data_IF_519325211958
#
_entry.id   IF_519325211958
#
_cell.length_a   1.000
_cell.length_b   1.000
_cell.length_c   1.000
_cell.angle_alpha   90.00
_cell.angle_beta   90.00
_cell.angle_gamma   90.00
#
_symmetry.space_group_name_H-M   'P 1'
#
loop_
_entity.id
_entity.type
_entity.pdbx_description
1 polymer ?
#
# COMPACT_ATOMS: atom_id res chain seq x y z
N UNK A 1 4.65 23.09 -17.47
CA UNK A 1 3.91 22.34 -17.12
C UNK A 1 3.20 22.38 -15.59
N UNK A 2 1.80 22.21 -15.19
CA UNK A 2 1.39 22.57 -14.32
C UNK A 2 1.83 21.89 -13.37
N UNK A 3 2.07 22.45 -11.95
CA UNK A 3 2.59 21.73 -10.75
C UNK A 3 1.25 20.66 -10.62
N UNK A 4 1.78 19.24 -9.85
CA UNK A 4 0.86 18.42 -9.55
C UNK A 4 0.56 19.30 -7.87
N UNK A 5 -1.18 18.67 -7.58
CA UNK A 5 -1.30 19.05 -6.13
C UNK A 5 -0.85 17.78 -5.22
N UNK A 6 -0.85 17.63 -4.18
CA UNK A 6 -0.86 16.64 -3.37
C UNK A 6 -1.76 15.31 -3.14
N UNK A 7 -3.29 15.73 -3.30
CA UNK A 7 -4.08 14.91 -3.92
C UNK A 7 -4.02 14.20 -5.10
N UNK A 8 -3.48 14.96 -6.27
CA UNK A 8 -3.03 14.62 -7.03
C UNK A 8 -2.02 12.88 -6.87
N UNK A 9 -1.04 13.78 -6.07
CA UNK A 9 0.25 12.50 -6.06
C UNK A 9 -0.46 11.56 -5.16
N UNK A 10 -1.27 11.61 -4.10
CA UNK A 10 -1.68 10.34 -3.36
C UNK A 10 -2.79 9.51 -4.09
N UNK A 11 -3.26 9.60 -5.13
CA UNK A 11 -4.36 9.19 -6.42
C UNK A 11 -3.70 8.44 -6.72
N UNK A 12 -2.25 8.92 -7.78
CA UNK A 12 -0.91 8.24 -8.66
C UNK A 12 -0.39 7.39 -7.58
N UNK A 13 -0.09 7.21 -6.26
CA UNK A 13 0.32 6.62 -5.82
C UNK A 13 -0.16 5.34 -4.96
N UNK A 14 -1.47 5.64 -4.59
CA UNK A 14 -2.63 4.83 -4.02
C UNK A 14 -2.65 3.78 -5.24
N UNK A 15 -3.11 4.22 -6.47
CA UNK A 15 -3.04 3.25 -7.82
C UNK A 15 -2.26 2.94 -8.54
N UNK A 16 -1.23 3.02 -8.50
CA UNK A 16 -0.20 2.57 -9.12
C UNK A 16 0.27 3.36 -10.32
N UNK A 17 0.17 4.91 -10.63
CA UNK A 17 -0.10 5.30 -12.06
C UNK A 17 1.47 6.07 -11.56
N UNK A 18 2.08 6.12 -12.67
CA UNK A 18 3.67 6.13 -12.62
C UNK A 18 3.49 7.63 -13.56
N UNK A 19 2.89 7.54 -14.89
CA UNK A 19 3.48 8.86 -15.50
C UNK A 19 1.94 10.03 -15.06
N UNK A 20 1.87 11.28 -15.65
CA UNK A 20 1.23 12.19 -15.51
C UNK A 20 -0.51 11.83 -15.58
N UNK A 21 -1.14 12.45 -14.28
CA UNK A 21 -2.55 11.95 -14.25
C UNK A 21 -3.44 12.93 -14.97
N UNK A 22 -3.45 12.53 -16.50
CA UNK A 22 -4.21 12.69 -17.73
C UNK A 22 -5.73 12.52 -16.90
N UNK A 23 -6.95 13.11 -17.84
CA UNK A 23 -8.29 13.27 -17.37
C UNK A 23 -8.99 11.90 -17.19
N UNK A 24 -8.55 11.12 -18.71
CA UNK A 24 -8.50 9.47 -19.12
C UNK A 24 -8.64 8.66 -17.77
N UNK A 25 -6.87 9.10 -17.40
CA UNK A 25 -6.61 7.64 -15.82
C UNK A 25 -7.38 8.22 -15.03
N UNK A 26 -7.82 9.50 -14.63
CA UNK A 26 -8.36 10.26 -13.72
C UNK A 26 -9.96 9.65 -13.36
N UNK A 27 -10.71 9.79 -14.53
CA UNK A 27 -11.85 9.22 -14.91
C UNK A 27 -12.27 7.54 -14.55
N UNK A 28 -11.13 7.17 -15.00
CA UNK A 28 -11.14 5.29 -14.77
C UNK A 28 -10.82 5.38 -13.29
N UNK A 29 -9.60 5.85 -12.85
CA UNK A 29 -9.22 5.69 -11.32
C UNK A 29 -10.36 6.14 -9.78
N UNK A 30 -11.17 7.19 -10.58
CA UNK A 30 -12.28 7.94 -9.69
C UNK A 30 -13.54 6.87 -9.83
N UNK A 31 -13.63 6.38 -10.99
CA UNK A 31 -14.87 5.24 -11.73
C UNK A 31 -14.36 3.99 -10.75
N UNK A 32 -13.31 3.31 -10.37
CA UNK A 32 -12.93 2.11 -10.15
C UNK A 32 -13.05 2.54 -8.31
N UNK A 33 -12.50 3.27 -8.25
CA UNK A 33 -12.37 4.12 -6.58
C UNK A 33 -13.70 3.94 -5.99
N UNK A 34 -14.95 4.79 -6.75
CA UNK A 34 -16.26 4.89 -6.12
C UNK A 34 -16.90 3.57 -6.31
N UNK A 35 -16.87 3.22 -7.26
CA UNK A 35 -17.78 1.65 -7.20
C UNK A 35 -17.01 0.87 -5.55
N UNK A 36 -15.96 0.72 -5.75
CA UNK A 36 -15.24 -0.27 -4.25
C UNK A 36 -15.02 0.58 -2.68
N UNK A 37 -15.60 1.79 -3.03
CA UNK A 37 -15.77 2.85 -1.97
C UNK A 37 -17.32 2.87 -1.38
N UNK A 38 -18.37 2.70 -2.58
CA UNK A 38 -19.80 2.54 -2.51
C UNK A 38 -19.83 1.17 -1.57
N UNK A 39 -18.97 -0.03 -1.58
CA UNK A 39 -19.21 -1.24 -1.12
C UNK A 39 -18.97 -1.39 -0.04
N UNK A 40 -17.74 -0.90 0.03
CA UNK A 40 -16.76 -0.67 1.53
C UNK A 40 -17.57 -0.08 2.69
N UNK A 41 -18.90 1.24 1.68
CA UNK A 41 -19.23 2.09 2.39
C UNK A 41 -20.17 1.52 3.46
N UNK A 42 -20.98 0.90 2.52
CA UNK A 42 -22.34 0.09 3.05
C UNK A 42 -21.42 -0.88 3.67
N UNK A 43 -20.87 -1.83 3.60
CA UNK A 43 -20.41 -3.23 4.39
C UNK A 43 -19.78 -2.36 5.90
N UNK A 44 -19.17 -1.12 5.89
CA UNK A 44 -18.90 -0.32 7.09
C UNK A 44 -19.95 -0.31 7.83
N UNK A 45 -20.94 0.39 7.34
CA UNK A 45 -21.49 0.91 8.17
C UNK A 45 -22.46 -0.50 9.01
N UNK A 46 -23.31 -1.30 7.69
CA UNK A 46 -23.74 -2.67 8.32
C UNK A 46 -22.83 -3.62 9.18
N UNK A 47 -21.59 -4.02 8.23
CA UNK A 47 -21.07 -4.75 8.93
C UNK A 47 -20.20 -4.44 10.36
N UNK A 48 -20.29 -3.27 11.00
CA UNK A 48 -19.64 -3.00 12.15
C UNK A 48 -21.01 -3.03 12.98
N UNK A 49 -22.10 -2.94 12.91
CA UNK A 49 -23.20 -3.09 13.86
C UNK A 49 -23.35 -4.56 14.87
N UNK A 50 -23.14 -5.76 13.87
CA UNK A 50 -22.83 -6.69 14.33
C UNK A 50 -21.68 -7.14 15.48
N UNK A 51 -20.94 -6.68 15.56
CA UNK A 51 -19.86 -6.41 16.31
C UNK A 51 -20.03 -5.89 17.81
N UNK A 52 -20.86 -4.69 17.08
CA UNK A 52 -21.04 -3.54 18.65
C UNK A 52 -21.65 -4.67 19.14
N UNK A 53 -22.90 -5.37 18.80
CA UNK A 53 -24.30 -5.64 19.50
C UNK A 53 -23.62 -7.33 20.24
N UNK A 54 -22.80 -7.75 19.51
CA UNK A 54 -21.94 -9.10 19.75
C UNK A 54 -21.03 -8.94 20.96
N UNK A 55 -20.26 -8.06 20.93
CA UNK A 55 -19.49 -7.48 22.03
C UNK A 55 -19.63 -7.20 23.45
N UNK A 56 -20.93 -7.12 23.53
CA UNK A 56 -21.53 -6.89 24.81
C UNK A 56 -21.71 -8.65 25.66
N UNK A 57 -21.98 -9.38 24.46
CA UNK A 57 -22.24 -10.85 25.02
C UNK A 57 -20.52 -11.98 25.14
N UNK A 58 -20.21 -11.51 23.88
CA UNK A 58 -18.97 -12.30 23.39
C UNK A 58 -17.50 -11.44 23.06
N UNK A 59 -17.16 -10.40 24.15
CA UNK A 59 -16.29 -9.65 23.71
C UNK A 59 -14.63 -9.92 23.28
N UNK A 60 -14.36 -11.08 23.75
CA UNK A 60 -13.22 -11.72 23.44
C UNK A 60 -13.50 -12.34 21.62
N UNK A 61 -14.45 -13.15 21.54
CA UNK A 61 -14.62 -13.83 20.07
C UNK A 61 -14.36 -12.46 19.33
N UNK A 62 -15.26 -11.33 19.29
CA UNK A 62 -15.32 -10.07 18.44
C UNK A 62 -14.06 -9.74 18.52
N UNK A 63 -13.18 -9.10 19.79
CA UNK A 63 -11.67 -8.43 19.49
C UNK A 63 -11.17 -9.77 18.64
N UNK A 64 -11.24 -10.83 18.54
CA UNK A 64 -10.07 -11.99 17.71
C UNK A 64 -10.94 -11.99 16.59
N UNK A 65 -12.15 -12.23 16.33
CA UNK A 65 -12.80 -12.11 14.94
C UNK A 65 -12.78 -11.19 13.87
N UNK A 66 -13.09 -10.08 14.37
CA UNK A 66 -13.77 -9.04 13.87
C UNK A 66 -12.52 -8.38 12.56
N UNK A 67 -11.33 -7.89 13.88
CA UNK A 67 -10.51 -7.09 12.92
C UNK A 67 -9.73 -7.99 11.75
N UNK A 68 -9.01 -9.50 12.12
CA UNK A 68 -9.25 -10.26 10.91
C UNK A 68 -9.85 -10.34 9.76
N UNK A 69 -11.18 -10.54 10.09
CA UNK A 69 -12.49 -10.38 8.76
C UNK A 69 -12.22 -8.98 8.25
N UNK A 70 -12.40 -8.13 8.72
CA UNK A 70 -12.35 -6.78 8.17
C UNK A 70 -11.03 -6.91 7.29
N UNK A 71 -9.77 -7.16 8.13
CA UNK A 71 -8.81 -7.03 7.14
C UNK A 71 -8.67 -7.70 5.92
N UNK A 72 -9.32 -9.01 6.11
CA UNK A 72 -9.40 -9.72 4.76
C UNK A 72 -10.29 -9.03 3.80
N UNK A 73 -11.21 -8.49 4.48
CA UNK A 73 -12.35 -7.90 3.04
C UNK A 73 -11.45 -6.54 2.45
N UNK A 74 -10.83 -6.14 3.26
CA UNK A 74 -10.05 -4.98 2.64
C UNK A 74 -9.35 -5.26 1.82
N UNK A 75 -8.55 -6.57 1.88
CA UNK A 75 -7.44 -7.54 1.28
C UNK A 75 -8.30 -7.80 0.03
N UNK A 76 -9.03 -8.01 -0.14
CA UNK A 76 -10.72 -8.48 -1.33
C UNK A 76 -10.21 -7.50 -2.33
N UNK A 77 -11.01 -6.37 -1.43
CA UNK A 77 -10.88 -5.01 -2.48
C UNK A 77 -9.75 -4.45 -2.77
N UNK A 78 -8.51 -4.36 -2.14
CA UNK A 78 -7.77 -3.89 -2.32
C UNK A 78 -7.24 -4.51 -3.89
N UNK A 79 -6.96 -6.20 -3.62
CA UNK A 79 -6.77 -6.86 -4.99
C UNK A 79 -7.58 -6.96 -6.27
N UNK A 80 -9.08 -6.27 -5.74
CA UNK A 80 -9.69 -6.50 -7.27
C UNK A 80 -9.67 -4.72 -7.27
N UNK A 81 -9.28 -3.68 -6.28
CA UNK A 81 -8.67 -2.40 -7.15
C UNK A 81 -7.75 -2.69 -8.44
N UNK A 82 -6.71 -3.14 -7.69
CA UNK A 82 -5.20 -3.85 -8.55
C UNK A 82 -5.95 -4.53 -9.73
N UNK A 83 -6.43 -5.12 -9.93
CA UNK A 83 -6.79 -6.08 -10.91
C UNK A 83 -7.85 -5.42 -11.87
N UNK A 84 -8.79 -4.57 -11.23
CA UNK A 84 -9.44 -3.72 -12.49
C UNK A 84 -8.37 -2.57 -13.05
N UNK A 85 -7.24 -1.82 -12.18
CA UNK A 85 -6.51 -0.97 -12.40
C UNK A 85 -5.57 -1.38 -13.79
N UNK A 86 -5.16 -2.88 -13.30
CA UNK A 86 -4.35 -3.33 -14.46
C UNK A 86 -5.36 -3.77 -15.84
N UNK A 87 -6.10 -3.87 -15.57
CA UNK A 87 -7.29 -4.55 -16.93
C UNK A 87 -7.75 -3.43 -17.61
N UNK A 88 -7.38 -2.33 -17.04
CA UNK A 88 -7.74 -0.02 -17.91
C UNK A 88 -6.87 -0.42 -18.52
N UNK A 89 -5.65 -0.58 -18.21
CA UNK A 89 -3.85 0.04 -18.70
C UNK A 89 -3.38 1.14 -18.20
N UNK A 90 -4.17 1.84 -16.92
CA UNK A 90 -4.20 3.23 -16.21
C UNK A 90 -2.97 2.76 -15.91
N UNK A 91 -2.05 1.44 -15.23
CA UNK A 91 -1.29 1.32 -14.85
C UNK A 91 -0.16 1.02 -15.41
N UNK A 92 0.05 1.13 -16.80
CA UNK A 92 1.14 0.64 -18.00
C UNK A 92 2.22 1.62 -17.38
N UNK A 93 3.14 1.79 -17.86
CA UNK A 93 4.44 3.05 -17.85
C UNK A 93 4.55 2.95 -19.14
N UNK A 94 4.18 4.72 -19.63
CA UNK A 94 4.74 5.14 -20.85
C UNK A 94 5.90 6.05 -20.87
N UNK A 95 7.18 5.48 -21.00
CA UNK A 95 8.70 6.06 -20.73
C UNK A 95 8.76 7.30 -21.75
N UNK A 96 7.73 7.42 -22.35
CA UNK A 96 7.92 9.01 -23.14
C UNK A 96 6.93 10.40 -22.33
N UNK A 97 5.73 9.87 -22.23
CA UNK A 97 4.91 10.29 -20.89
C UNK A 97 5.61 10.64 -19.37
N UNK A 98 6.77 9.64 -18.95
CA UNK A 98 7.21 10.50 -17.80
C UNK A 98 8.02 11.61 -17.47
N UNK A 99 7.79 12.73 -16.89
CA UNK A 99 8.64 13.86 -16.99
C UNK A 99 10.10 13.44 -16.55
N UNK A 100 10.86 14.56 -16.43
CA UNK A 100 12.49 13.83 -15.96
C UNK A 100 12.68 13.51 -14.59
N UNK A 101 11.62 14.34 -13.45
CA UNK A 101 11.28 13.71 -12.44
C UNK A 101 10.62 12.31 -11.74
N UNK A 102 9.93 12.09 -12.66
CA UNK A 102 9.23 10.55 -12.46
C UNK A 102 10.18 9.65 -13.01
N UNK A 103 10.74 10.02 -14.16
CA UNK A 103 11.65 9.41 -14.45
C UNK A 103 12.98 8.79 -13.60
N UNK A 104 13.69 9.71 -12.87
CA UNK A 104 14.37 10.18 -11.82
C UNK A 104 13.70 9.02 -10.68
N UNK A 105 12.23 9.31 -10.35
CA UNK A 105 11.77 8.74 -8.95
C UNK A 105 11.36 7.20 -9.12
N UNK A 106 11.35 6.97 -10.70
CA UNK A 106 11.26 5.21 -10.51
C UNK A 106 12.84 4.43 -10.92
N UNK A 107 13.69 5.14 -10.64
CA UNK A 107 15.44 4.56 -10.51
C UNK A 107 15.55 4.21 -9.11
N UNK A 108 14.83 4.87 -8.40
CA UNK A 108 15.55 3.69 -6.66
C UNK A 108 14.57 4.34 -6.00
N UNK A 109 13.12 3.19 -6.33
CA UNK A 109 11.90 3.16 -5.47
C UNK A 109 12.23 2.28 -4.65
N UNK A 110 12.93 1.29 -4.51
CA UNK A 110 13.43 -0.10 -3.17
C UNK A 110 14.02 0.36 -2.21
N UNK A 111 15.02 1.60 -2.96
CA UNK A 111 15.28 2.34 -1.28
C UNK A 111 14.58 3.14 -0.59
N UNK A 112 13.50 4.01 -1.10
CA UNK A 112 12.44 4.88 -0.71
C UNK A 112 11.47 3.88 0.56
N UNK A 113 11.19 3.12 -0.67
CA UNK A 113 10.29 1.74 0.10
C UNK A 113 11.13 1.04 1.20
N UNK A 114 12.27 0.42 0.58
CA UNK A 114 12.68 0.30 1.96
C UNK A 114 13.40 0.78 3.28
N UNK A 115 13.47 1.87 3.09
CA UNK A 115 14.08 3.23 4.19
C UNK A 115 12.66 3.36 4.75
N UNK A 116 11.67 3.35 4.33
CA UNK A 116 10.63 4.20 4.87
C UNK A 116 9.81 2.54 6.15
N UNK A 117 9.67 1.08 5.16
CA UNK A 117 9.27 0.04 5.80
C UNK A 117 10.53 -0.51 7.34
N UNK A 118 11.15 -0.16 6.95
CA UNK A 118 12.91 -0.03 8.29
C UNK A 118 12.19 0.81 9.63
N UNK A 119 12.07 1.84 9.15
CA UNK A 119 11.61 3.22 9.99
C UNK A 119 10.13 2.43 10.60
N UNK A 120 9.50 2.20 9.93
CA UNK A 120 8.04 1.66 10.46
C UNK A 120 8.16 0.25 11.43
N UNK A 121 8.92 -0.52 10.40
CA UNK A 121 8.85 -1.77 11.54
C UNK A 121 10.01 -1.78 13.07
N UNK A 122 10.71 -0.93 13.06
CA UNK A 122 11.61 -0.42 13.93
C UNK A 122 10.83 -0.04 15.17
N UNK A 123 9.79 0.89 14.93
CA UNK A 123 8.80 1.64 15.49
C UNK A 123 7.62 0.68 15.81
N UNK A 124 7.26 -0.34 14.91
CA UNK A 124 5.99 -0.70 15.16
C UNK A 124 6.09 -1.80 15.97
N UNK A 125 7.23 -2.75 15.88
CA UNK A 125 7.46 -4.15 16.23
C UNK A 125 7.66 -4.09 17.93
N UNK A 126 8.15 -3.45 18.36
CA UNK A 126 8.19 -2.67 19.76
C UNK A 126 6.55 -2.87 20.94
N UNK A 127 6.13 -1.77 19.66
CA UNK A 127 4.30 -1.30 19.97
C UNK A 127 3.66 -3.19 20.04
N UNK A 128 3.99 -3.71 19.11
CA UNK A 128 3.21 -4.99 18.95
C UNK A 128 3.54 -5.89 20.29
N UNK A 129 4.89 -6.19 20.38
CA UNK A 129 5.16 -7.00 21.41
C UNK A 129 4.59 -6.64 22.89
N UNK A 130 4.62 -5.55 23.12
CA UNK A 130 3.98 -4.81 24.26
C UNK A 130 2.22 -5.00 24.29
N UNK A 131 2.05 -4.95 23.22
CA UNK A 131 0.31 -5.25 22.81
C UNK A 131 0.09 -6.63 23.02
N UNK A 132 0.77 -7.39 22.76
CA UNK A 132 0.44 -8.89 22.72
C UNK A 132 0.80 -9.62 24.06
N UNK A 133 1.63 -8.76 25.02
CA UNK A 133 1.86 -8.99 26.09
C UNK A 133 3.39 -9.70 26.26
N UNK A 134 4.42 -9.97 25.15
CA UNK A 134 4.99 -10.56 25.34
C UNK A 134 6.50 -9.35 25.14
N UNK A 135 5.93 -8.54 25.12
CA UNK A 135 7.28 -7.33 25.68
C UNK A 135 7.71 -6.61 26.96
N UNK A 136 8.40 -6.36 26.95
CA UNK A 136 9.30 -5.32 28.11
C UNK A 136 8.82 -3.96 27.59
N UNK A 137 9.08 -3.19 28.75
CA UNK A 137 9.13 -1.52 28.73
C UNK A 137 9.41 -1.23 27.00
N UNK A 138 8.69 -0.44 26.42
CA UNK A 138 8.74 -0.50 25.10
C UNK A 138 9.97 0.53 24.44
N UNK A 139 10.69 1.39 25.37
CA UNK A 139 12.00 1.98 25.26
C UNK A 139 12.88 0.73 24.89
N UNK A 140 13.10 0.25 26.28
CA UNK A 140 13.92 -1.47 26.37
C UNK A 140 13.73 -2.57 24.54
N UNK A 141 12.49 -2.60 24.59
CA UNK A 141 12.66 -3.39 23.21
C UNK A 141 12.96 -2.55 22.03
N UNK A 142 12.56 -1.26 21.71
CA UNK A 142 12.88 -0.64 20.80
C UNK A 142 14.64 -0.81 20.19
N UNK A 143 15.23 -0.20 21.57
CA UNK A 143 16.92 0.05 21.61
C UNK A 143 17.30 -1.21 21.48
N UNK A 144 16.58 -2.75 21.41
CA UNK A 144 16.94 -3.74 21.46
C UNK A 144 17.98 -3.80 20.16
N UNK A 145 19.43 -4.59 20.14
CA UNK A 145 20.11 -4.94 19.36
C UNK A 145 19.18 -5.89 18.09
N UNK A 146 18.20 -6.79 18.70
CA UNK A 146 17.32 -7.43 17.84
C UNK A 146 17.04 -6.70 17.05
N UNK A 147 15.84 -6.03 17.23
CA UNK A 147 14.66 -4.81 16.79
C UNK A 147 15.26 -4.05 15.72
N UNK A 148 17.19 -3.44 16.42
CA UNK A 148 17.76 -2.95 15.23
C UNK A 148 18.04 -3.71 13.92
N UNK A 149 18.76 -5.39 14.03
CA UNK A 149 19.16 -5.68 13.45
C UNK A 149 17.98 -6.44 12.40
N UNK A 150 16.84 -6.98 12.86
CA UNK A 150 15.63 -7.26 12.42
C UNK A 150 14.92 -6.27 11.04
N UNK A 151 14.89 -5.51 11.70
CA UNK A 151 14.32 -3.69 10.97
C UNK A 151 15.13 -3.07 9.44
N UNK A 152 16.62 -3.48 9.72
CA UNK A 152 17.54 -3.30 8.88
C UNK A 152 17.70 -4.79 8.02
N UNK A 153 17.22 -5.47 8.45
CA UNK A 153 17.03 -6.67 7.48
C UNK A 153 15.72 -6.36 6.82
N UNK A 154 14.96 -6.11 7.34
CA UNK A 154 13.02 -6.49 6.87
C UNK A 154 13.90 -5.01 5.85
N UNK A 155 13.89 -3.74 6.09
CA UNK A 155 14.63 -3.01 5.22
C UNK A 155 15.23 -3.03 3.79
N UNK A 156 15.81 -3.74 4.01
CA UNK A 156 17.06 -4.37 3.46
C UNK A 156 16.28 -5.44 2.25
N UNK A 157 15.55 -6.44 2.56
CA UNK A 157 15.19 -7.60 2.02
C UNK A 157 13.35 -6.92 1.28
N UNK A 158 12.80 -5.84 2.17
CA UNK A 158 11.62 -5.03 1.55
C UNK A 158 11.71 -4.60 0.16
N UNK A 159 12.71 -3.69 0.42
CA UNK A 159 13.47 -2.31 -0.54
C UNK A 159 14.34 -3.11 -1.49
N UNK A 160 14.87 -4.46 -1.59
CA UNK A 160 15.06 -5.21 -2.68
C UNK A 160 14.21 -5.65 -3.39
N UNK A 161 12.73 -6.46 -2.88
CA UNK A 161 11.68 -6.99 -3.23
C UNK A 161 10.92 -6.07 -4.66
N UNK A 162 10.71 -4.31 -3.72
CA UNK A 162 10.58 -3.38 -4.31
C UNK A 162 11.20 -2.96 -5.74
N UNK A 163 12.32 -2.53 -5.47
CA UNK A 163 13.64 -2.54 -6.71
C UNK A 163 12.97 -3.55 -7.75
N UNK A 164 13.16 -4.84 -7.63
CA UNK A 164 12.88 -6.01 -8.22
C UNK A 164 11.31 -6.12 -9.16
N UNK A 165 10.40 -5.72 -8.53
CA UNK A 165 9.08 -5.50 -8.61
C UNK A 165 9.14 -4.35 -10.30
N UNK A 166 9.51 -3.41 -9.48
CA UNK A 166 9.44 -1.94 -10.29
C UNK A 166 9.83 -1.73 -11.38
N UNK A 167 11.44 -2.56 -11.14
CA UNK A 167 12.50 -2.60 -12.96
C UNK A 167 12.04 -3.60 -13.57
N UNK A 168 11.19 -4.87 -13.16
CA UNK A 168 10.55 -5.65 -14.10
C UNK A 168 9.29 -4.70 -14.73
N UNK A 169 8.52 -4.21 -14.22
CA UNK A 169 7.34 -3.50 -14.72
C UNK A 169 8.26 -2.40 -16.08
N UNK A 170 9.34 -1.97 -15.58
CA UNK A 170 9.92 -0.98 -16.36
C UNK A 170 10.71 -1.67 -17.51
N UNK A 171 11.02 -3.14 -17.41
CA UNK A 171 11.97 -3.45 -18.42
C UNK A 171 10.52 -3.93 -19.40
N UNK A 172 9.64 -4.09 -19.13
CA UNK A 172 8.35 -5.45 -20.08
C UNK A 172 8.10 -3.50 -20.79
N UNK A 173 7.60 -2.38 -20.17
CA UNK A 173 7.13 -1.11 -20.83
C UNK A 173 7.75 -0.62 -21.91
N UNK A 174 9.45 -1.02 -21.74
CA UNK A 174 10.79 -0.62 -22.89
C UNK A 174 9.98 -1.66 -23.87
N UNK A 175 10.10 -3.02 -23.63
CA UNK A 175 10.04 -3.94 -24.69
C UNK A 175 8.71 -3.82 -25.48
N UNK A 176 7.93 -3.54 -24.66
CA UNK A 176 6.23 -3.43 -25.40
C UNK A 176 6.31 -2.18 -26.23
N UNK A 177 7.34 -0.78 -26.29
CA UNK A 177 7.25 0.12 -27.21
C UNK A 177 7.93 -0.25 -27.88
N UNK A 178 9.11 -1.11 -28.12
CA UNK A 178 10.43 -1.32 -29.18
C UNK A 178 9.52 -2.09 -30.26
N UNK A 179 8.72 -3.02 -29.94
CA UNK A 179 7.29 -4.04 -30.93
C UNK A 179 6.77 -2.96 -31.54
N UNK A 180 6.42 -1.40 -30.91
CA UNK A 180 4.97 -0.97 -31.51
C UNK A 180 5.91 0.43 -32.62
#
# INVERSE_FOLDING_TARGET
>A
MKKETFTEKLIKRTYGISDPLDEYKRREADRIGNQVFIFLFYLMIFGNLIPLLLAYKYPQEVALVYPPLILVIALIAAGYVTYQMKKTGITAIDPDMLSEKESKQLRYPGLKAGLFFGLWIFFITPLLDILIGEGQDYFQSLLTIRNGVSSILGSIFFGASIQFLISRRIEKAKKDQDED
#
